data_IF_165053268655
#
_entry.id   IF_165053268655
#
_cell.length_a   1.000
_cell.length_b   1.000
_cell.length_c   1.000
_cell.angle_alpha   90.00
_cell.angle_beta   90.00
_cell.angle_gamma   90.00
#
_symmetry.space_group_name_H-M   'P 1'
#
loop_
_entity.id
_entity.type
_entity.pdbx_description
1 polymer ?
#
# COMPACT_ATOMS: atom_id res chain seq x y z
N UNK A 1 21.43 -40.95 -0.13
CA UNK A 1 21.36 -39.95 -1.25
C UNK A 1 20.34 -39.96 -2.75
N UNK A 2 19.28 -39.64 -2.78
CA UNK A 2 18.80 -37.95 -3.37
C UNK A 2 17.99 -37.19 -2.43
N UNK A 3 18.56 -35.85 -2.50
CA UNK A 3 17.36 -34.83 -2.33
C UNK A 3 16.53 -34.15 -3.02
N UNK A 4 15.11 -34.39 -2.84
CA UNK A 4 14.27 -33.98 -3.75
C UNK A 4 14.37 -32.00 -3.92
N UNK A 5 15.39 -31.46 -4.79
CA UNK A 5 14.77 -30.31 -5.22
C UNK A 5 13.85 -31.06 -6.24
N UNK A 6 12.77 -29.59 -5.98
CA UNK A 6 11.77 -29.75 -6.84
C UNK A 6 10.69 -28.68 -6.82
N UNK A 7 10.90 -27.66 -7.30
CA UNK A 7 10.05 -26.30 -7.95
C UNK A 7 8.63 -26.47 -7.46
N UNK A 8 8.21 -25.74 -6.51
CA UNK A 8 6.89 -25.22 -6.40
C UNK A 8 7.31 -24.29 -7.05
N UNK A 9 6.33 -24.46 -8.39
CA UNK A 9 6.25 -23.41 -9.39
C UNK A 9 5.53 -21.94 -8.37
N UNK A 10 6.19 -21.29 -8.63
CA UNK A 10 5.63 -19.51 -8.18
C UNK A 10 5.26 -19.45 -9.14
N UNK A 11 3.95 -19.40 -9.24
CA UNK A 11 3.02 -18.41 -10.42
C UNK A 11 3.52 -17.46 -10.27
N UNK A 12 4.04 -17.02 -11.57
CA UNK A 12 4.17 -15.76 -11.49
C UNK A 12 3.38 -14.70 -11.33
N UNK A 13 3.17 -14.10 -10.44
CA UNK A 13 1.70 -13.11 -10.23
C UNK A 13 2.68 -12.28 -11.44
N UNK A 14 1.72 -11.44 -12.54
CA UNK A 14 2.29 -10.68 -13.95
C UNK A 14 2.35 -9.14 -13.00
N UNK A 15 3.58 -8.98 -12.03
CA UNK A 15 3.54 -7.74 -11.79
C UNK A 15 3.54 -6.60 -13.25
N UNK A 16 2.35 -5.78 -12.90
CA UNK A 16 2.05 -4.66 -13.94
C UNK A 16 2.33 -3.44 -13.02
N UNK A 17 3.49 -2.58 -13.30
CA UNK A 17 4.06 -1.23 -12.86
C UNK A 17 3.76 -0.66 -13.76
N UNK A 18 2.91 0.71 -13.51
CA UNK A 18 2.65 1.70 -14.37
C UNK A 18 3.38 2.47 -13.48
N UNK A 19 4.14 3.65 -14.59
CA UNK A 19 4.04 5.11 -14.54
C UNK A 19 3.22 5.81 -14.23
N UNK A 20 2.97 7.00 -12.73
CA UNK A 20 1.70 7.49 -12.98
C UNK A 20 1.89 8.82 -11.61
N UNK A 21 1.37 9.42 -12.06
CA UNK A 21 1.20 11.22 -11.22
C UNK A 21 0.62 10.59 -9.65
N UNK A 22 1.40 10.59 -8.51
CA UNK A 22 1.22 10.75 -7.18
C UNK A 22 0.33 11.86 -6.65
N UNK A 23 -0.14 11.87 -5.72
CA UNK A 23 -0.48 12.98 -4.60
C UNK A 23 -0.69 12.53 -3.27
N UNK A 24 0.01 13.63 -3.02
CA UNK A 24 0.00 13.48 -1.13
C UNK A 24 -0.74 14.04 -0.51
N UNK A 25 -1.49 13.86 0.00
CA UNK A 25 -2.87 14.38 1.03
C UNK A 25 -2.95 14.67 2.76
N UNK A 26 -2.98 15.06 3.50
CA UNK A 26 -2.97 15.38 4.78
C UNK A 26 -3.96 14.45 5.30
N UNK A 27 -4.90 14.03 5.13
CA UNK A 27 -6.31 12.81 5.26
C UNK A 27 -6.32 11.96 4.78
N UNK A 28 -6.91 10.39 5.78
CA UNK A 28 -7.58 9.81 4.82
C UNK A 28 -9.00 9.82 4.62
N UNK A 29 -10.03 10.14 3.43
CA UNK A 29 -10.70 10.44 3.16
C UNK A 29 -11.80 9.70 3.89
N UNK A 30 -13.27 10.47 4.47
CA UNK A 30 -13.86 9.26 5.61
C UNK A 30 -15.19 8.73 4.28
N UNK A 31 -15.28 9.11 3.06
CA UNK A 31 -16.39 8.53 2.32
C UNK A 31 -15.20 8.59 0.56
N UNK A 32 -16.04 6.91 -0.12
CA UNK A 32 -15.56 7.19 -1.18
C UNK A 32 -15.40 8.61 -2.51
N UNK A 33 -16.74 9.16 -2.01
CA UNK A 33 -16.80 10.46 -2.66
C UNK A 33 -15.91 11.73 -2.40
N UNK A 34 -15.48 11.82 -1.40
CA UNK A 34 -13.77 12.43 -0.76
C UNK A 34 -12.46 12.14 -1.53
N UNK A 35 -12.91 10.80 -1.07
CA UNK A 35 -11.32 9.74 -2.03
C UNK A 35 -11.43 9.84 -3.32
N UNK A 36 -12.71 9.90 -3.96
CA UNK A 36 -12.48 10.27 -5.36
C UNK A 36 -12.37 11.75 -5.71
N UNK A 37 -12.63 12.65 -4.87
CA UNK A 37 -12.56 14.06 -4.56
C UNK A 37 -10.98 14.24 -4.69
N UNK A 38 -10.19 13.50 -3.80
CA UNK A 38 -8.65 13.61 -3.80
C UNK A 38 -7.97 12.92 -5.71
N UNK A 39 -8.27 12.27 -5.95
CA UNK A 39 -8.01 12.24 -6.95
C UNK A 39 -8.22 12.95 -8.57
N UNK A 40 -9.85 13.44 -7.97
CA UNK A 40 -9.81 14.46 -9.13
C UNK A 40 -9.28 15.70 -9.24
N UNK A 41 -9.12 15.77 -7.88
CA UNK A 41 -8.38 17.17 -7.85
C UNK A 41 -7.01 17.70 -7.81
N UNK A 42 -6.23 16.56 -7.56
CA UNK A 42 -4.91 16.27 -7.83
C UNK A 42 -4.48 15.72 -9.49
N UNK A 43 -5.61 15.50 -10.17
CA UNK A 43 -5.20 14.41 -11.48
C UNK A 43 -4.30 13.32 -11.18
N UNK A 44 -4.58 12.83 -10.04
CA UNK A 44 -3.63 12.04 -9.39
C UNK A 44 -4.13 10.43 -9.37
N UNK A 45 -2.98 9.44 -10.04
CA UNK A 45 -3.67 7.99 -10.07
C UNK A 45 -3.54 7.23 -8.98
N UNK A 46 -2.85 7.59 -7.73
CA UNK A 46 -2.55 6.87 -6.72
C UNK A 46 -2.85 8.27 -5.49
N UNK A 47 -2.90 7.93 -4.00
CA UNK A 47 -3.05 9.01 -3.23
C UNK A 47 -2.09 8.56 -2.12
N UNK A 48 -1.59 8.67 -1.64
CA UNK A 48 -0.72 8.59 -0.03
C UNK A 48 -0.71 9.90 0.95
N UNK A 49 -0.01 10.10 1.99
CA UNK A 49 -0.03 10.76 2.80
C UNK A 49 1.66 11.53 3.42
N UNK A 50 2.84 10.81 2.14
CA UNK A 50 4.12 11.08 3.01
C UNK A 50 4.84 11.50 1.87
N UNK A 51 4.76 10.32 0.50
CA UNK A 51 5.51 10.47 -0.78
C UNK A 51 6.13 11.58 -1.36
N UNK A 52 5.17 12.64 -1.37
CA UNK A 52 6.00 13.86 -1.82
C UNK A 52 6.85 14.79 -0.45
N UNK A 53 6.33 14.72 0.82
CA UNK A 53 7.19 15.25 2.09
C UNK A 53 8.98 14.55 1.72
N UNK A 54 8.60 13.29 1.80
CA UNK A 54 10.25 12.41 1.49
C UNK A 54 10.71 12.90 -0.08
N UNK A 55 9.94 13.07 -1.05
CA UNK A 55 10.64 13.49 -2.11
C UNK A 55 11.43 15.06 -2.25
N UNK A 56 10.66 16.11 -1.51
CA UNK A 56 11.14 17.60 -1.00
C UNK A 56 12.26 17.00 -0.54
N UNK A 57 12.07 16.10 0.49
CA UNK A 57 13.19 15.97 1.13
C UNK A 57 14.75 15.35 0.46
N UNK A 58 14.34 14.52 -0.06
CA UNK A 58 15.15 13.81 -1.17
C UNK A 58 15.95 15.17 -1.89
N UNK A 59 14.90 15.51 -2.30
CA UNK A 59 15.84 16.83 -3.66
C UNK A 59 16.08 17.97 -2.78
N UNK A 60 16.03 18.38 -1.71
CA UNK A 60 16.44 19.70 -1.23
C UNK A 60 18.52 19.18 -0.65
N UNK A 61 18.62 17.54 -0.94
CA UNK A 61 19.37 16.83 -0.46
C UNK A 61 20.88 16.27 -1.73
N UNK A 62 19.82 16.53 -2.55
CA UNK A 62 20.58 15.80 -4.21
C UNK A 62 20.31 14.40 -4.05
N UNK A 63 19.74 13.51 -2.97
CA UNK A 63 19.02 12.53 -2.97
C UNK A 63 18.82 11.71 -3.79
N UNK A 64 19.04 10.99 -4.79
CA UNK A 64 18.40 10.15 -5.93
C UNK A 64 17.11 9.58 -5.57
N UNK A 65 15.76 9.95 -6.00
CA UNK A 65 14.02 9.32 -5.10
C UNK A 65 13.85 8.39 -6.02
N UNK A 66 13.08 7.10 -5.66
CA UNK A 66 11.91 6.78 -6.47
C UNK A 66 11.15 6.36 -5.52
N UNK A 67 9.86 6.17 -5.66
CA UNK A 67 8.51 6.05 -4.97
C UNK A 67 7.91 4.87 -5.66
N UNK A 68 7.72 3.54 -4.86
CA UNK A 68 6.87 2.48 -5.73
C UNK A 68 5.94 1.80 -4.67
N UNK A 69 4.40 2.10 -4.61
CA UNK A 69 3.57 1.82 -4.56
C UNK A 69 3.25 0.87 -4.75
N UNK A 70 1.91 0.28 -4.34
CA UNK A 70 0.98 -0.70 -4.57
C UNK A 70 -0.85 -0.13 -4.24
N UNK A 71 -1.74 -0.88 -5.09
CA UNK A 71 -2.88 -0.28 -4.61
C UNK A 71 -3.42 -1.09 -3.65
N UNK A 72 -3.27 -0.76 -2.18
CA UNK A 72 -4.08 -1.12 -1.02
C UNK A 72 -6.15 -1.46 -1.60
N UNK A 73 -6.18 -0.28 -1.49
CA UNK A 73 -7.57 0.03 -1.52
C UNK A 73 -7.94 1.09 -3.02
N UNK A 74 -9.27 1.35 -2.68
CA UNK A 74 -10.12 1.59 -3.96
C UNK A 74 -11.10 2.90 -3.11
N UNK A 75 -11.44 3.91 -4.42
CA UNK A 75 -12.50 4.57 -3.57
C UNK A 75 -14.07 4.29 -3.68
N UNK A 76 -14.05 3.42 -5.06
CA UNK A 76 -15.36 2.76 -4.65
C UNK A 76 -15.76 1.33 -3.65
N UNK A 77 -14.43 0.87 -2.55
CA UNK A 77 -14.14 0.06 -1.73
C UNK A 77 -14.73 0.49 -0.74
N UNK A 78 -15.11 0.49 0.21
CA UNK A 78 -15.88 1.25 1.63
C UNK A 78 -14.59 0.76 2.01
N UNK A 79 -14.19 1.31 3.16
CA UNK A 79 -13.82 0.63 4.60
C UNK A 79 -14.65 -0.13 5.27
N UNK A 80 -14.35 -1.51 6.21
CA UNK A 80 -14.75 -1.82 7.09
C UNK A 80 -15.08 -1.00 8.91
N UNK A 81 -14.84 -0.43 8.48
CA UNK A 81 -15.23 0.87 9.83
C UNK A 81 -14.90 2.51 9.64
N UNK A 82 -15.41 3.07 9.94
CA UNK A 82 -14.67 3.96 9.88
C UNK A 82 -13.21 4.69 9.87
N UNK A 83 -12.42 5.80 9.47
CA UNK A 83 -11.27 5.59 9.22
C UNK A 83 -10.73 5.85 10.91
N UNK A 84 -11.11 6.87 11.56
CA UNK A 84 -10.80 6.65 12.90
C UNK A 84 -11.07 5.55 13.89
N UNK A 85 -11.45 4.80 13.36
CA UNK A 85 -11.68 3.12 14.25
C UNK A 85 -10.33 2.36 13.95
N UNK A 86 -10.74 2.43 12.13
CA UNK A 86 -9.57 1.44 11.54
C UNK A 86 -7.92 1.81 11.82
N UNK A 87 -7.73 3.02 11.87
CA UNK A 87 -6.51 3.84 11.65
C UNK A 87 -6.35 5.30 12.56
N UNK A 88 -5.36 4.77 13.67
CA UNK A 88 -5.08 5.60 14.55
C UNK A 88 -4.17 6.59 14.18
N UNK A 89 -4.76 7.45 13.58
CA UNK A 89 -3.57 8.53 12.89
C UNK A 89 -2.46 8.94 14.06
N UNK A 90 -2.51 9.28 15.05
CA UNK A 90 -1.70 9.87 16.11
C UNK A 90 -0.74 8.38 16.40
N UNK A 91 -1.08 7.61 16.42
CA UNK A 91 -0.13 6.06 16.54
C UNK A 91 0.40 5.14 15.47
N UNK A 92 0.10 5.85 14.77
CA UNK A 92 0.68 5.44 13.31
C UNK A 92 0.26 3.50 12.90
N UNK A 93 -1.28 3.46 14.05
CA UNK A 93 -1.46 1.82 13.62
C UNK A 93 -3.00 1.99 13.97
N UNK A 94 -3.72 0.36 14.28
CA UNK A 94 -4.96 0.17 14.90
C UNK A 94 -5.19 0.20 16.07
N UNK A 95 -5.53 0.82 16.74
CA UNK A 95 -6.35 1.03 18.32
C UNK A 95 -7.30 -0.81 18.46
N UNK A 96 -6.72 -1.49 19.09
CA UNK A 96 -7.55 -3.03 18.98
C UNK A 96 -8.65 -2.69 19.55
N UNK A 97 -8.68 -2.29 21.15
CA UNK A 97 -9.93 -1.82 21.70
C UNK A 97 -10.87 -1.04 20.92
N UNK A 98 -10.54 -0.03 20.07
CA UNK A 98 -11.69 0.62 19.32
C UNK A 98 -12.70 0.01 18.57
N UNK A 99 -11.66 -0.85 17.69
CA UNK A 99 -12.10 -1.53 16.86
C UNK A 99 -12.87 -3.39 17.55
N UNK A 100 -12.45 -3.69 18.36
CA UNK A 100 -13.23 -4.62 18.77
C UNK A 100 -14.32 -4.20 19.56
N UNK A 101 -14.40 -2.92 20.07
CA UNK A 101 -15.82 -2.13 20.34
C UNK A 101 -16.85 -1.97 19.55
N UNK A 102 -16.32 -1.62 18.06
CA UNK A 102 -17.33 -1.46 16.83
C UNK A 102 -17.40 -2.77 16.68
N UNK A 103 -16.68 -4.22 16.35
CA UNK A 103 -17.34 -4.61 15.56
C UNK A 103 -18.36 -5.62 16.61
N UNK A 104 -18.43 -5.35 17.86
CA UNK A 104 -19.22 -6.23 18.68
C UNK A 104 -20.84 -5.13 18.43
N UNK A 105 -20.80 -4.04 18.03
CA UNK A 105 -22.25 -3.52 17.82
C UNK A 105 -21.95 -3.98 16.37
N UNK A 106 -21.43 -4.10 15.20
CA UNK A 106 -21.51 -4.36 13.73
C UNK A 106 -21.00 -5.57 13.47
N UNK A 107 -21.47 -6.62 13.81
CA UNK A 107 -20.97 -7.94 13.25
C UNK A 107 -20.71 -8.59 12.04
N UNK A 108 -21.86 -7.65 11.31
CA UNK A 108 -21.58 -7.84 9.53
C UNK A 108 -20.52 -7.20 8.98
N UNK A 109 -19.33 -6.38 9.93
CA UNK A 109 -18.21 -5.64 9.44
C UNK A 109 -17.21 -6.72 9.50
N UNK A 110 -17.68 -7.51 10.31
CA UNK A 110 -16.69 -8.76 10.60
C UNK A 110 -15.44 -9.37 9.55
N UNK A 111 -16.96 -9.81 8.51
CA UNK A 111 -16.62 -10.38 7.21
C UNK A 111 -16.30 -9.64 5.79
N UNK A 112 -16.36 -7.96 6.04
CA UNK A 112 -15.46 -6.84 5.20
C UNK A 112 -14.01 -6.86 6.09
N UNK A 113 -13.85 -6.91 7.63
CA UNK A 113 -12.58 -6.74 7.61
C UNK A 113 -11.64 -7.95 7.43
N UNK A 114 -11.89 -8.52 7.27
CA UNK A 114 -11.46 -10.27 7.22
C UNK A 114 -10.86 -10.08 5.43
N UNK A 115 -11.87 -9.48 4.66
CA UNK A 115 -11.71 -9.61 3.04
C UNK A 115 -10.73 -8.06 3.19
N UNK A 116 -10.58 -6.71 3.75
CA UNK A 116 -10.02 -5.87 3.93
C UNK A 116 -8.65 -6.32 4.27
N UNK A 117 -8.48 -7.08 5.24
CA UNK A 117 -7.14 -7.72 5.68
C UNK A 117 -6.25 -8.33 4.56
N UNK A 118 -7.30 -9.64 3.73
CA UNK A 118 -6.71 -10.10 2.95
C UNK A 118 -6.03 -9.37 1.10
N UNK A 119 -7.16 -8.54 1.24
CA UNK A 119 -6.61 -7.18 0.16
C UNK A 119 -5.24 -6.91 0.38
N UNK A 120 -5.04 -6.40 1.37
CA UNK A 120 -3.51 -5.54 2.48
C UNK A 120 -2.52 -6.73 2.14
N UNK A 121 -3.18 -7.78 2.67
CA UNK A 121 -1.92 -8.38 2.74
C UNK A 121 -1.34 -9.35 1.28
N UNK A 122 -2.70 -9.01 0.50
CA UNK A 122 -1.74 -9.43 -1.12
C UNK A 122 -1.31 -8.16 -1.84
N UNK A 123 -1.40 -7.05 -1.22
CA UNK A 123 -1.00 -5.90 -1.53
C UNK A 123 0.44 -5.64 -1.08
N UNK A 124 1.05 -6.18 -0.01
CA UNK A 124 2.15 -6.04 0.59
C UNK A 124 2.77 -7.36 -0.53
N UNK A 125 2.32 -8.45 -0.53
CA UNK A 125 3.32 -9.30 -0.84
C UNK A 125 3.38 -8.76 -2.50
N UNK A 126 2.88 -8.23 -2.93
CA UNK A 126 3.01 -7.56 -4.94
C UNK A 126 3.76 -6.90 -4.38
N UNK A 127 3.74 -5.47 -3.27
CA UNK A 127 4.74 -4.71 -3.04
C UNK A 127 6.24 -5.48 -2.84
N UNK A 128 6.14 -6.63 -2.15
CA UNK A 128 7.70 -6.85 -1.97
C UNK A 128 8.19 -7.31 -2.94
N UNK A 129 7.53 -8.65 -3.74
CA UNK A 129 8.15 -8.96 -5.25
C UNK A 129 8.28 -7.88 -6.51
N UNK A 130 7.66 -7.12 -6.43
CA UNK A 130 7.93 -6.00 -7.04
C UNK A 130 9.67 -5.04 -6.54
N UNK A 131 9.49 -5.09 -5.39
CA UNK A 131 10.40 -4.41 -5.03
C UNK A 131 11.74 -5.12 -5.07
N UNK A 132 11.76 -6.37 -5.17
CA UNK A 132 12.80 -8.03 -5.16
C UNK A 132 13.41 -7.39 -6.69
N UNK A 133 12.22 -7.17 -7.71
CA UNK A 133 12.72 -7.11 -9.16
C UNK A 133 13.74 -5.80 -9.52
N UNK A 134 12.88 -4.88 -8.58
CA UNK A 134 13.79 -3.15 -8.76
C UNK A 134 14.98 -3.11 -8.72
N UNK A 135 14.79 -3.94 -6.91
CA UNK A 135 16.53 -4.14 -6.33
C UNK A 135 17.82 -4.54 -7.21
N UNK A 136 17.61 -5.49 -7.70
CA UNK A 136 17.85 -6.22 -8.50
C UNK A 136 18.73 -5.58 -9.84
N UNK A 137 17.39 -5.00 -10.74
CA UNK A 137 17.96 -4.04 -11.85
C UNK A 137 18.67 -3.32 -11.38
N UNK A 138 18.16 -2.09 -9.85
CA UNK A 138 19.26 -1.04 -9.53
C UNK A 138 20.80 -1.47 -9.23
N UNK A 139 21.04 -2.66 -8.70
CA UNK A 139 22.57 -2.86 -8.74
C UNK A 139 23.28 -2.98 -9.74
N UNK A 140 24.53 -1.79 -10.24
CA UNK A 140 25.49 -1.94 -10.72
C UNK A 140 25.54 -3.52 -10.82
N UNK A 141 26.27 -3.97 -12.78
CA UNK A 141 26.69 -5.21 -12.95
C UNK A 141 27.87 -5.68 -12.06
N UNK A 142 28.31 -6.39 -11.13
CA UNK A 142 29.21 -6.60 -10.24
C UNK A 142 30.27 -6.51 -11.41
N UNK A 143 31.05 -5.16 -10.64
CA UNK A 143 32.84 -5.12 -11.12
C UNK A 143 33.55 -5.92 -10.81
N UNK A 144 34.03 -6.48 -12.24
CA UNK A 144 35.47 -7.44 -11.73
C UNK A 144 36.64 -7.06 -11.33
N UNK A 145 36.63 -7.42 -10.21
CA UNK A 145 38.35 -7.50 -9.73
C UNK A 145 39.26 -7.99 -10.46
#
# INVERSE_FOLDING_TARGET
MPRPGGAAARARTLLICRVAKLATVKRIGESSDERDGFAREHKAAAVDMETQWIADACASRKIPFLSLLVISDTAAAPFPAPPQVLFDLERKGTSPRRLFGYLLRHPIGIGRLIRFARQVGSARANLAAALEVVIRELKPPDDPE
#
